data_IF_602765507656
#
_entry.id   IF_602765507656
#
_cell.length_a   1.000
_cell.length_b   1.000
_cell.length_c   1.000
_cell.angle_alpha   90.00
_cell.angle_beta   90.00
_cell.angle_gamma   90.00
#
_symmetry.space_group_name_H-M   'P 1'
#
loop_
_entity.id
_entity.type
_entity.pdbx_description
1 polymer ?
#
# COMPACT_ATOMS: atom_id res chain seq x y z
N UNK A 1 14.77 -11.63 28.47
CA UNK A 1 14.25 -12.50 27.81
C UNK A 1 12.70 -12.25 28.20
N UNK A 2 12.51 -11.60 29.07
CA UNK A 2 11.15 -11.92 29.68
C UNK A 2 9.86 -10.30 29.39
N UNK A 3 11.32 -9.29 28.77
CA UNK A 3 10.46 -7.86 28.33
C UNK A 3 10.15 -7.79 27.11
N UNK A 4 10.11 -9.47 25.71
CA UNK A 4 9.90 -9.88 24.66
C UNK A 4 8.80 -10.48 24.86
N UNK A 5 8.58 -11.50 26.41
CA UNK A 5 7.32 -12.02 26.28
C UNK A 5 6.34 -11.29 26.53
N UNK A 6 6.32 -10.21 27.28
CA UNK A 6 5.44 -9.65 27.62
C UNK A 6 4.98 -8.48 26.43
N UNK A 7 5.75 -8.26 25.31
CA UNK A 7 5.60 -7.70 24.46
C UNK A 7 4.80 -8.46 23.05
N UNK A 8 4.73 -9.71 23.28
CA UNK A 8 4.44 -10.59 22.53
C UNK A 8 2.92 -11.13 22.10
N UNK A 9 1.31 -11.00 21.68
CA UNK A 9 0.29 -11.20 21.84
C UNK A 9 0.59 -12.85 22.35
N UNK A 10 -0.44 -12.89 23.24
CA UNK A 10 -0.89 -14.27 24.05
C UNK A 10 -1.52 -15.23 23.09
N UNK A 11 -0.91 -15.29 21.59
CA UNK A 11 -1.32 -15.79 20.51
C UNK A 11 -1.48 -17.22 20.57
N UNK A 12 -3.13 -17.65 20.07
CA UNK A 12 -3.85 -19.23 19.52
C UNK A 12 -3.16 -18.49 18.46
N UNK A 13 -2.15 -19.79 17.72
CA UNK A 13 -1.63 -20.06 16.25
C UNK A 13 -0.37 -18.59 15.79
N UNK A 14 -0.37 -18.88 14.84
CA UNK A 14 1.02 -18.14 13.88
C UNK A 14 0.40 -16.99 13.78
N UNK A 15 -0.91 -16.48 13.12
CA UNK A 15 -0.79 -15.42 12.34
C UNK A 15 -0.88 -13.66 13.53
N UNK A 16 -0.89 -13.89 14.76
CA UNK A 16 -0.57 -12.53 15.51
C UNK A 16 1.00 -12.43 15.00
N UNK A 17 2.05 -13.27 14.99
CA UNK A 17 2.85 -13.23 15.25
C UNK A 17 3.75 -12.74 13.91
N UNK A 18 2.35 -12.91 12.70
CA UNK A 18 2.83 -12.63 11.25
C UNK A 18 2.35 -11.10 11.10
N UNK A 19 1.27 -10.66 11.97
CA UNK A 19 1.03 -9.65 11.70
C UNK A 19 1.89 -8.33 12.15
N UNK A 20 2.97 -8.82 13.42
CA UNK A 20 3.41 -7.70 13.93
C UNK A 20 4.82 -7.70 12.85
N UNK A 21 5.40 -9.18 11.98
CA UNK A 21 6.39 -8.59 11.35
C UNK A 21 5.87 -8.22 10.36
N UNK A 22 5.14 -8.00 9.62
CA UNK A 22 4.76 -6.87 8.31
C UNK A 22 4.01 -5.75 9.17
N UNK A 23 4.04 -5.47 10.10
CA UNK A 23 3.62 -4.34 11.09
C UNK A 23 5.18 -3.31 11.05
N UNK A 24 6.38 -4.54 12.14
CA UNK A 24 7.45 -3.33 11.87
C UNK A 24 8.33 -3.43 10.47
N UNK A 25 7.68 -4.21 9.60
CA UNK A 25 7.84 -3.95 7.94
C UNK A 25 7.69 -2.99 7.67
N UNK A 26 6.53 -2.15 7.64
CA UNK A 26 5.33 -1.47 7.78
C UNK A 26 5.93 -0.11 8.15
N UNK A 27 6.60 -0.10 9.33
CA UNK A 27 6.98 0.92 10.53
C UNK A 27 8.58 1.58 9.45
N UNK A 28 9.11 0.56 8.94
CA UNK A 28 10.24 0.86 8.33
C UNK A 28 9.93 1.59 6.73
N UNK A 29 9.17 0.97 6.12
CA UNK A 29 8.70 1.48 4.98
C UNK A 29 8.13 3.11 5.23
N UNK A 30 7.08 3.17 6.25
CA UNK A 30 6.92 4.63 6.76
C UNK A 30 7.79 5.47 6.78
N UNK A 31 8.60 5.18 7.16
CA UNK A 31 10.18 6.45 8.02
C UNK A 31 10.77 5.92 6.28
N UNK A 32 10.85 5.38 5.66
CA UNK A 32 11.65 5.38 4.67
C UNK A 32 10.79 6.45 3.23
N UNK A 33 9.60 6.43 3.21
CA UNK A 33 8.68 6.74 2.44
C UNK A 33 8.97 8.55 2.85
N UNK A 34 9.42 8.74 3.67
CA UNK A 34 9.83 10.52 4.49
C UNK A 34 11.27 10.67 4.14
N UNK A 35 11.88 9.78 4.15
CA UNK A 35 13.29 10.02 3.98
C UNK A 35 13.30 9.88 2.89
N UNK A 36 13.23 9.07 1.45
CA UNK A 36 13.74 9.09 0.34
C UNK A 36 12.21 8.51 -0.47
N UNK A 37 12.38 8.95 -1.63
CA UNK A 37 11.75 8.30 -3.09
C UNK A 37 12.09 7.56 -3.78
N UNK A 38 13.24 7.12 -3.37
CA UNK A 38 14.26 5.75 -4.23
C UNK A 38 13.19 4.43 -4.35
N UNK A 39 12.96 4.47 -3.57
CA UNK A 39 11.78 3.08 -3.36
C UNK A 39 10.61 3.04 -4.30
N UNK A 40 9.64 3.92 -3.45
CA UNK A 40 8.17 4.54 -4.18
C UNK A 40 8.61 4.56 -5.58
N UNK A 41 9.97 5.54 -6.05
CA UNK A 41 9.94 5.12 -7.61
C UNK A 41 10.24 3.82 -8.33
N UNK A 42 10.29 3.25 -7.77
CA UNK A 42 10.79 1.45 -8.56
C UNK A 42 9.66 0.83 -8.47
N UNK A 43 8.60 1.25 -7.26
CA UNK A 43 7.08 0.55 -7.20
C UNK A 43 6.65 1.33 -8.64
N UNK A 44 6.30 3.27 -8.37
CA UNK A 44 5.54 3.87 -9.48
C UNK A 44 6.31 4.37 -10.73
N UNK A 45 7.06 3.02 -11.55
CA UNK A 45 8.35 3.22 -12.16
C UNK A 45 7.48 3.74 -13.87
N UNK A 46 6.42 4.13 -13.94
CA UNK A 46 5.29 4.58 -15.00
C UNK A 46 6.02 6.10 -15.39
N UNK A 47 6.18 6.89 -16.70
CA UNK A 47 6.37 7.48 -17.35
C UNK A 47 5.55 8.50 -17.98
N UNK A 48 5.38 9.54 -17.42
CA UNK A 48 3.86 10.45 -17.94
C UNK A 48 4.35 11.92 -18.46
N UNK A 49 3.92 12.57 -19.32
CA UNK A 49 4.25 13.69 -20.37
C UNK A 49 2.75 14.44 -19.84
N UNK A 50 2.65 15.71 -20.23
CA UNK A 50 1.07 17.04 -20.26
C UNK A 50 1.11 16.44 -20.48
N UNK A 51 -0.82 16.48 -20.96
CA UNK A 51 -1.50 16.13 -21.75
C UNK A 51 -1.56 17.20 -23.28
N UNK A 52 -1.56 16.80 -24.00
CA UNK A 52 -1.19 17.83 -25.04
C UNK A 52 -3.04 18.61 -25.73
N UNK A 53 -4.06 17.53 -25.17
CA UNK A 53 -5.24 17.96 -25.31
C UNK A 53 -5.88 18.65 -24.28
N UNK A 54 -5.49 18.96 -23.47
CA UNK A 54 -5.75 20.36 -22.61
C UNK A 54 -5.74 21.57 -23.02
N UNK A 55 -7.02 22.06 -22.89
CA UNK A 55 -7.22 24.04 -23.66
C UNK A 55 -5.90 24.46 -22.57
N UNK A 56 -4.91 25.58 -22.84
CA UNK A 56 -5.03 26.72 -21.99
C UNK A 56 -5.42 27.06 -20.68
N UNK A 57 -4.56 27.80 -19.48
CA UNK A 57 -5.19 27.69 -18.54
C UNK A 57 -6.21 29.72 -18.92
N UNK A 58 -7.68 29.75 -18.57
CA UNK A 58 -8.49 30.56 -18.45
C UNK A 58 -8.75 31.25 -16.95
N UNK A 59 -10.10 32.11 -17.15
CA UNK A 59 -10.54 32.80 -15.84
C UNK A 59 -11.23 31.80 -15.03
N UNK A 60 -11.79 30.11 -15.35
CA UNK A 60 -12.60 29.66 -15.00
C UNK A 60 -12.05 27.99 -15.19
N UNK A 61 -10.57 28.14 -15.89
CA UNK A 61 -9.93 26.59 -15.94
C UNK A 61 -8.46 26.63 -15.40
N UNK A 62 -8.02 26.11 -14.83
CA UNK A 62 -6.40 25.45 -14.98
C UNK A 62 -6.28 24.49 -15.58
N UNK A 63 -5.42 23.82 -16.33
CA UNK A 63 -4.67 22.69 -16.80
C UNK A 63 -4.21 21.48 -16.00
N UNK A 64 -3.78 22.48 -14.48
CA UNK A 64 -2.52 21.63 -13.82
C UNK A 64 -3.74 21.06 -12.83
N UNK A 65 -5.06 21.65 -12.61
CA UNK A 65 -5.92 21.00 -12.19
C UNK A 65 -6.88 19.97 -12.41
N UNK A 66 -6.44 19.69 -13.48
CA UNK A 66 -7.50 18.43 -14.08
C UNK A 66 -6.86 17.15 -13.82
N UNK A 67 -7.12 15.93 -13.79
CA UNK A 67 -7.30 15.01 -12.76
C UNK A 67 -5.92 14.07 -14.14
N UNK A 68 -6.58 14.43 -15.43
CA UNK A 68 -5.77 13.98 -16.58
C UNK A 68 -4.76 15.17 -17.32
N UNK A 69 -4.21 15.68 -16.08
CA UNK A 69 -2.85 16.60 -16.92
C UNK A 69 -1.75 16.18 -16.97
N UNK A 70 -1.38 14.34 -17.10
CA UNK A 70 -0.47 14.03 -17.16
C UNK A 70 -1.17 12.79 -18.14
N UNK A 71 -0.44 12.26 -19.28
CA UNK A 71 -0.83 10.82 -19.78
C UNK A 71 0.33 9.75 -19.90
N UNK A 72 0.23 8.56 -19.95
CA UNK A 72 0.98 7.47 -20.28
C UNK A 72 2.12 8.24 -21.35
N UNK A 73 3.46 7.93 -21.27
CA UNK A 73 4.56 8.28 -22.23
C UNK A 73 4.55 7.49 -23.15
N UNK A 74 4.47 7.66 -24.58
CA UNK A 74 4.92 6.94 -25.41
C UNK A 74 5.94 6.22 -25.28
N UNK A 75 6.74 6.71 -24.91
CA UNK A 75 8.56 6.41 -24.89
C UNK A 75 9.01 7.02 -23.45
N UNK A 76 9.55 5.70 -22.26
CA UNK A 76 10.39 6.32 -21.26
C UNK A 76 10.74 7.38 -21.43
N UNK A 77 11.87 7.61 -22.99
CA UNK A 77 12.85 8.83 -23.18
C UNK A 77 12.10 9.76 -23.71
N UNK A 78 10.68 10.00 -24.03
CA UNK A 78 10.38 10.78 -24.64
C UNK A 78 10.77 12.60 -23.66
N UNK A 79 10.54 13.28 -24.39
CA UNK A 79 11.19 14.97 -23.91
C UNK A 79 9.87 15.19 -22.44
N UNK A 80 10.15 15.31 -21.55
CA UNK A 80 9.32 15.99 -20.29
C UNK A 80 8.78 14.64 -19.38
N UNK A 81 9.18 13.11 -20.06
CA UNK A 81 8.48 12.52 -19.47
C UNK A 81 9.55 11.50 -18.06
N UNK A 82 8.17 11.97 -17.11
CA UNK A 82 9.14 12.17 -15.51
C UNK A 82 7.52 11.05 -14.94
N UNK A 83 7.80 10.19 -14.04
CA UNK A 83 7.32 9.63 -12.77
C UNK A 83 6.12 10.86 -12.34
N UNK A 84 5.81 10.00 -11.39
CA UNK A 84 4.18 11.00 -10.94
C UNK A 84 4.61 11.10 -9.27
N UNK A 85 5.58 10.52 -9.10
CA UNK A 85 5.66 10.26 -7.71
C UNK A 85 6.70 11.44 -6.89
N UNK A 86 6.23 12.29 -6.11
CA UNK A 86 6.34 13.80 -5.26
C UNK A 86 6.90 13.43 -4.22
N UNK A 87 7.50 14.30 -3.41
CA UNK A 87 7.87 14.15 -1.97
C UNK A 87 6.52 14.80 -1.28
N UNK A 88 5.62 15.05 -1.85
CA UNK A 88 3.95 15.00 -0.99
C UNK A 88 3.31 13.43 -0.48
N UNK A 89 3.36 12.76 -2.04
CA UNK A 89 2.77 11.78 -2.51
C UNK A 89 3.79 10.63 -1.72
N UNK A 90 5.09 10.54 -1.67
CA UNK A 90 6.18 9.74 -0.67
C UNK A 90 5.91 9.85 1.18
N UNK A 91 5.65 10.99 1.11
CA UNK A 91 4.17 10.99 2.97
C UNK A 91 3.03 10.69 2.86
N UNK A 92 2.60 10.65 1.74
CA UNK A 92 1.30 10.27 2.00
C UNK A 92 1.09 8.78 1.56
N UNK A 93 1.94 8.28 1.48
CA UNK A 93 2.58 6.70 1.09
C UNK A 93 2.45 6.35 2.15
N UNK A 94 3.77 6.68 2.97
CA UNK A 94 4.17 6.30 4.58
C UNK A 94 3.07 6.51 5.64
N UNK A 95 2.38 7.80 5.29
CA UNK A 95 1.11 7.87 6.38
C UNK A 95 0.02 6.93 6.27
N UNK A 96 -0.27 6.44 5.06
CA UNK A 96 -1.19 5.35 4.91
C UNK A 96 -0.45 4.13 5.28
N UNK A 97 0.65 3.77 5.19
CA UNK A 97 1.53 2.63 5.21
C UNK A 97 1.07 2.45 6.89
N UNK A 98 1.71 3.13 7.44
CA UNK A 98 1.47 3.71 9.14
C UNK A 98 0.12 3.87 9.51
N UNK A 99 -1.00 3.99 9.03
CA UNK A 99 -2.34 3.56 9.65
C UNK A 99 -2.55 2.27 9.62
N UNK A 100 -2.35 1.35 8.41
CA UNK A 100 -2.10 0.33 8.55
C UNK A 100 -1.63 -0.65 8.88
N UNK A 101 -0.72 0.08 9.39
CA UNK A 101 0.55 -0.73 10.43
C UNK A 101 -0.22 -0.94 12.01
N UNK A 102 -0.76 0.25 12.15
CA UNK A 102 -1.72 0.37 13.35
C UNK A 102 -2.83 -0.64 13.96
N UNK A 103 -3.58 -0.50 12.51
CA UNK A 103 -4.75 -1.60 12.17
C UNK A 103 -3.93 -3.20 12.86
N UNK A 104 -2.75 -3.22 11.90
CA UNK A 104 -2.27 -4.80 12.44
C UNK A 104 -2.19 -5.04 13.65
N UNK A 105 -1.20 -3.73 14.23
CA UNK A 105 -0.98 -4.20 15.77
C UNK A 105 -2.01 -4.18 16.26
N UNK A 106 -2.98 -3.71 16.42
CA UNK A 106 -4.45 -3.75 17.12
C UNK A 106 -5.21 -5.42 16.89
N UNK A 107 -4.71 -5.91 15.39
CA UNK A 107 -5.33 -7.12 15.10
C UNK A 107 -4.56 -8.15 15.59
N UNK A 108 -3.02 -7.75 16.12
CA UNK A 108 -2.44 -9.13 16.56
C UNK A 108 -2.76 -9.61 18.13
N UNK A 109 -3.59 -8.43 18.70
CA UNK A 109 -3.79 -8.80 19.66
C UNK A 109 -5.27 -9.16 20.21
N UNK A 110 -6.51 -8.88 19.14
CA UNK A 110 -8.00 -8.69 18.45
C UNK A 110 -8.41 -9.83 17.76
N UNK A 111 -7.58 -10.61 17.27
CA UNK A 111 -8.05 -11.71 16.19
C UNK A 111 -9.23 -12.41 16.61
N UNK A 112 -8.98 -12.54 18.09
CA UNK A 112 -10.81 -13.19 18.18
C UNK A 112 -12.09 -12.74 18.24
N UNK A 113 -11.78 -11.33 17.86
CA UNK A 113 -12.81 -9.95 17.70
C UNK A 113 -13.05 -10.02 16.04
N UNK A 114 -14.03 -10.71 15.56
CA UNK A 114 -14.79 -10.71 14.15
C UNK A 114 -14.17 -9.37 13.58
N UNK A 115 -14.79 -8.40 14.23
CA UNK A 115 -14.65 -6.72 13.55
C UNK A 115 -13.32 -6.83 13.49
N UNK A 116 -12.16 -7.05 13.63
CA UNK A 116 -10.77 -6.89 13.87
C UNK A 116 -9.85 -7.49 12.99
N UNK A 117 -10.28 -8.66 12.61
CA UNK A 117 -10.22 -9.67 12.09
C UNK A 117 -10.58 -9.37 10.52
N UNK A 118 -12.18 -8.58 10.11
CA UNK A 118 -12.19 -8.55 9.12
C UNK A 118 -11.85 -7.20 8.79
N UNK A 119 -11.37 -6.19 9.42
CA UNK A 119 -10.84 -4.87 9.71
C UNK A 119 -9.23 -5.05 8.41
N UNK A 120 -8.64 -6.05 9.50
CA UNK A 120 -7.49 -6.53 8.87
C UNK A 120 -7.59 -6.73 7.34
N UNK A 121 -8.31 -7.53 7.55
CA UNK A 121 -8.11 -8.06 5.79
C UNK A 121 -8.67 -7.39 4.30
N UNK A 122 -9.80 -6.04 5.05
CA UNK A 122 -9.90 -4.99 4.28
C UNK A 122 -8.43 -3.87 4.06
N UNK A 123 -7.75 -3.82 4.78
CA UNK A 123 -6.71 -3.13 5.05
C UNK A 123 -5.73 -3.73 2.95
N UNK A 124 -5.75 -5.28 3.07
CA UNK A 124 -4.93 -5.94 2.40
C UNK A 124 -5.74 -5.98 1.16
N UNK A 125 -7.34 -5.52 1.08
CA UNK A 125 -8.43 -5.66 -0.20
C UNK A 125 -8.06 -4.26 -1.19
N UNK A 126 -7.98 -3.35 0.51
CA UNK A 126 -8.00 -1.64 -0.58
C UNK A 126 -6.46 -1.55 -0.90
N UNK A 127 -5.27 -1.95 0.08
CA UNK A 127 -4.09 -2.07 -0.98
C UNK A 127 -4.15 -2.85 -2.04
N UNK A 128 -4.83 -4.08 -2.29
CA UNK A 128 -4.99 -4.56 -3.74
C UNK A 128 -5.25 -3.90 -4.73
N UNK A 129 -6.62 -3.28 -4.32
CA UNK A 129 -7.23 -2.44 -5.05
C UNK A 129 -6.45 -1.47 -5.74
N UNK A 130 -5.38 -0.36 -5.02
CA UNK A 130 -5.47 0.53 -4.93
C UNK A 130 -4.37 0.10 -5.85
N UNK A 131 -3.28 -1.17 -5.99
CA UNK A 131 -2.18 -1.42 -6.80
C UNK A 131 -2.94 -2.11 -8.35
N UNK A 132 -3.76 -2.66 -8.47
CA UNK A 132 -4.67 -3.09 -9.35
C UNK A 132 -4.46 -1.80 -10.32
N UNK A 133 -5.16 -0.75 -9.88
CA UNK A 133 -6.19 0.53 -10.52
C UNK A 133 -4.52 1.13 -10.86
N UNK A 134 -3.82 1.10 -10.28
CA UNK A 134 -2.30 1.74 -10.50
C UNK A 134 -1.65 0.97 -11.88
N UNK A 135 -2.13 -0.53 -11.84
CA UNK A 135 -1.48 -1.43 -12.90
C UNK A 135 -2.13 -0.65 -14.01
N UNK A 136 -3.84 -0.99 -14.09
CA UNK A 136 -4.27 -1.85 -15.18
C UNK A 136 -5.42 -0.19 -15.55
N UNK A 137 -5.22 0.85 -14.50
CA UNK A 137 -6.34 1.79 -15.13
C UNK A 137 -4.90 3.10 -15.48
N UNK A 138 -4.10 3.37 -14.32
CA UNK A 138 -3.50 4.86 -14.39
C UNK A 138 -1.97 4.25 -14.86
N UNK A 139 -1.60 3.47 -14.83
CA UNK A 139 -0.10 2.81 -15.75
C UNK A 139 0.85 3.56 -15.25
N UNK A 140 0.53 3.91 -13.88
CA UNK A 140 1.77 4.28 -12.97
C UNK A 140 2.81 3.49 -12.55
N UNK A 141 2.63 2.24 -12.87
CA UNK A 141 2.99 0.75 -12.38
C UNK A 141 3.62 0.18 -13.49
N UNK A 142 4.36 -0.77 -13.37
CA UNK A 142 4.46 -1.88 -14.43
C UNK A 142 4.43 -3.18 -13.25
N UNK A 143 4.99 -4.21 -13.85
CA UNK A 143 5.02 -5.08 -12.77
C UNK A 143 6.32 -6.03 -13.10
N UNK A 144 7.17 -6.23 -11.83
CA UNK A 144 8.22 -5.92 -11.83
C UNK A 144 9.02 -6.43 -10.63
N UNK A 145 9.75 -6.50 -10.21
CA UNK A 145 10.13 -7.47 -9.15
C UNK A 145 9.88 -6.61 -7.89
N UNK A 146 10.05 -4.95 -8.23
CA UNK A 146 9.89 -4.32 -6.66
C UNK A 146 8.35 -4.25 -6.48
N UNK A 147 7.81 -5.11 -7.36
CA UNK A 147 6.29 -5.22 -6.82
C UNK A 147 5.69 -6.87 -6.33
N UNK A 148 6.83 -7.58 -6.66
CA UNK A 148 6.40 -9.44 -6.55
C UNK A 148 5.94 -8.90 -5.37
N UNK A 149 7.57 -8.34 -4.46
CA UNK A 149 8.01 -8.73 -2.94
C UNK A 149 6.57 -8.46 -2.30
N UNK A 150 5.94 -6.79 -2.30
CA UNK A 150 4.95 -6.25 -1.39
C UNK A 150 3.54 -7.45 -1.85
N UNK A 151 3.36 -8.04 -2.98
CA UNK A 151 2.30 -8.80 -3.69
C UNK A 151 2.32 -10.07 -3.16
N UNK A 152 3.41 -10.75 -2.87
CA UNK A 152 3.12 -12.22 -2.44
C UNK A 152 3.04 -11.62 -0.89
N UNK A 153 3.76 -10.75 0.27
CA UNK A 153 3.16 -10.92 1.26
C UNK A 153 1.65 -10.16 1.41
N UNK A 154 0.90 -9.59 0.89
CA UNK A 154 -0.12 -8.88 1.00
C UNK A 154 -1.08 -10.66 0.18
N UNK A 155 -0.72 -11.21 -0.75
CA UNK A 155 -1.31 -12.07 -1.53
C UNK A 155 -1.67 -13.43 -0.22
N UNK A 156 -0.50 -13.83 0.15
CA UNK A 156 -0.54 -14.51 1.55
C UNK A 156 -1.41 -14.31 2.33
N UNK A 157 -0.99 -13.41 3.13
CA UNK A 157 -2.24 -12.74 3.97
C UNK A 157 -3.64 -12.93 3.50
N UNK A 158 -4.13 -12.13 2.22
CA UNK A 158 -5.59 -12.26 1.60
C UNK A 158 -5.78 -13.91 1.27
N UNK A 159 -5.37 -15.08 1.09
CA UNK A 159 -5.23 -16.35 1.04
C UNK A 159 -5.45 -16.71 2.45
N UNK A 160 -4.71 -16.48 3.58
CA UNK A 160 -4.44 -17.39 4.15
C UNK A 160 -5.47 -16.95 5.81
N UNK A 161 -5.51 -15.34 5.75
CA UNK A 161 -6.64 -15.28 6.65
C UNK A 161 -8.14 -16.05 6.81
N UNK A 162 -8.65 -15.61 5.27
CA UNK A 162 -9.71 -16.27 5.06
C UNK A 162 -9.76 -17.83 6.12
N UNK A 163 -8.92 -18.75 5.01
CA UNK A 163 -8.74 -20.09 5.24
C UNK A 163 -8.73 -20.18 6.95
N UNK A 164 -8.09 -19.95 7.73
CA UNK A 164 -8.35 -19.73 9.10
C UNK A 164 -8.46 -18.91 10.22
N UNK A 165 -9.89 -18.41 9.88
CA UNK A 165 -10.70 -16.91 10.26
C UNK A 165 -11.70 -18.04 11.58
N UNK A 166 -11.87 -19.52 11.49
CA UNK A 166 -12.35 -19.92 12.39
C UNK A 166 -11.85 -20.87 13.34
N UNK A 167 -10.57 -20.61 13.32
CA UNK A 167 -9.32 -20.99 14.23
C UNK A 167 -9.04 -19.66 14.68
N UNK A 168 -9.10 -18.76 14.56
CA UNK A 168 -8.83 -17.29 15.50
C UNK A 168 -10.02 -16.73 15.93
N UNK A 169 -11.56 -16.18 15.30
CA UNK A 169 -12.47 -15.64 15.48
C UNK A 169 -13.22 -16.65 16.15
N UNK A 170 -14.28 -16.08 17.45
CA UNK A 170 -15.32 -16.83 18.69
C UNK A 170 -16.49 -16.96 17.71
N UNK A 171 -17.13 -17.69 18.05
CA UNK A 171 -18.27 -17.57 17.52
C UNK A 171 -19.08 -17.59 16.39
N UNK A 172 -17.94 -18.09 15.26
CA UNK A 172 -18.10 -18.64 13.60
C UNK A 172 -19.23 -18.39 13.10
N UNK A 173 -19.23 -16.99 13.16
CA UNK A 173 -20.39 -15.85 11.84
C UNK A 173 -19.45 -14.17 12.35
#
# INVERSE_FOLDING_TARGET
>A
MDVIKSLLPPAKGVLPYYMLILSVLSIGNSLQAYATLHFSRRVYNGRFVRNPRLPPASAGFDPDDAVDRLVPAARPTDPGAADQVTPLAGRLFGTWTLITCVVRCYAAYHLHLAPMYDVAIWTYVVALGHFASELFVFRSMSLGLPQIFPFTLAGCALIWMPLVRDHYVDGGR
#
